data_IF_821717386204
#
_entry.id   IF_821717386204
#
_cell.length_a   1.000
_cell.length_b   1.000
_cell.length_c   1.000
_cell.angle_alpha   90.00
_cell.angle_beta   90.00
_cell.angle_gamma   90.00
#
_symmetry.space_group_name_H-M   'P 1'
#
loop_
_entity.id
_entity.type
_entity.pdbx_description
1 polymer ?
#
# COMPACT_ATOMS: atom_id res chain seq x y z
N UNK A 1 24.66 -5.04 9.60
CA UNK A 1 25.01 -6.33 9.67
C UNK A 1 25.21 -7.04 8.23
N UNK A 2 24.52 -6.59 7.09
CA UNK A 2 24.81 -7.65 5.61
C UNK A 2 26.38 -6.85 4.72
N UNK A 3 26.74 -5.29 5.23
CA UNK A 3 27.84 -4.96 4.43
C UNK A 3 28.81 -5.59 4.85
N UNK A 4 29.18 -6.33 5.63
CA UNK A 4 30.15 -6.79 6.54
C UNK A 4 30.35 -8.31 5.97
N UNK A 5 28.78 -9.00 5.43
CA UNK A 5 29.32 -10.28 5.37
C UNK A 5 29.94 -10.94 3.67
N UNK A 6 30.84 -10.02 3.22
CA UNK A 6 31.96 -10.78 2.45
C UNK A 6 30.74 -10.78 0.88
N UNK A 7 29.79 -9.88 0.68
CA UNK A 7 28.77 -9.84 -0.49
C UNK A 7 29.58 -9.40 -1.52
N UNK A 8 28.95 -9.96 -2.44
CA UNK A 8 29.26 -9.99 -4.21
C UNK A 8 28.65 -8.34 -4.77
N UNK A 9 29.12 -7.64 -5.56
CA UNK A 9 28.59 -6.23 -5.67
C UNK A 9 27.53 -6.31 -5.71
N UNK A 10 27.03 -7.81 -6.72
CA UNK A 10 25.81 -7.78 -7.77
C UNK A 10 24.61 -8.08 -6.03
N UNK A 11 25.05 -8.80 -4.87
CA UNK A 11 24.16 -8.75 -3.83
C UNK A 11 24.32 -8.05 -3.09
N UNK A 12 25.07 -6.85 -3.16
CA UNK A 12 24.82 -5.69 -2.37
C UNK A 12 23.80 -4.51 -3.28
N UNK A 13 23.86 -4.47 -4.51
CA UNK A 13 22.95 -3.92 -5.38
C UNK A 13 21.18 -4.50 -4.59
N UNK A 14 21.47 -5.37 -4.73
CA UNK A 14 19.97 -6.29 -4.51
C UNK A 14 19.29 -6.08 -2.96
N UNK A 15 20.47 -5.83 -2.34
CA UNK A 15 19.54 -5.42 -0.84
C UNK A 15 19.91 -3.99 -0.70
N UNK A 16 20.18 -3.05 -1.49
CA UNK A 16 19.98 -1.35 -1.48
C UNK A 16 18.34 -1.79 -2.47
N UNK A 17 18.35 -2.28 -3.11
CA UNK A 17 16.79 -2.57 -4.06
C UNK A 17 15.80 -3.30 -2.66
N UNK A 18 16.30 -4.24 -2.27
CA UNK A 18 15.26 -4.70 -1.30
C UNK A 18 15.09 -3.38 -0.05
N UNK A 19 16.04 -3.04 0.39
CA UNK A 19 16.03 -1.94 1.29
C UNK A 19 14.61 -1.12 1.24
N UNK A 20 14.70 -0.20 -0.03
CA UNK A 20 14.04 0.63 -0.53
C UNK A 20 12.19 -0.19 -0.73
N UNK A 21 12.29 -1.48 -1.24
CA UNK A 21 11.42 -1.87 -1.41
C UNK A 21 10.57 -2.04 0.36
N UNK A 22 11.44 -2.35 0.98
CA UNK A 22 11.02 -2.24 2.26
C UNK A 22 10.42 -1.51 3.17
N UNK A 23 11.15 0.01 2.57
CA UNK A 23 10.58 0.95 3.04
C UNK A 23 9.09 1.48 2.21
N UNK A 24 8.82 0.78 0.79
CA UNK A 24 7.63 1.20 0.35
C UNK A 24 6.72 0.12 0.59
N UNK A 25 7.05 -1.22 1.35
CA UNK A 25 5.96 -1.71 1.80
C UNK A 25 5.54 -1.39 3.26
N UNK A 26 6.70 -0.91 4.00
CA UNK A 26 5.96 -0.43 5.45
C UNK A 26 5.46 0.66 5.26
N UNK A 27 5.50 1.55 4.46
CA UNK A 27 4.25 2.64 4.04
C UNK A 27 3.24 2.30 3.46
N UNK A 28 3.05 1.26 2.63
CA UNK A 28 2.07 0.91 1.74
C UNK A 28 1.66 -0.11 2.89
N UNK A 29 1.55 -0.65 3.90
CA UNK A 29 0.83 -1.47 4.67
C UNK A 29 0.21 0.00 5.89
N UNK A 30 1.23 0.58 6.11
CA UNK A 30 0.43 1.65 7.15
C UNK A 30 -0.92 2.42 6.84
N UNK A 31 -1.32 2.15 5.25
CA UNK A 31 -2.20 3.15 4.97
C UNK A 31 -3.54 1.75 5.36
N UNK A 32 -3.03 0.99 4.20
CA UNK A 32 -3.73 -0.15 3.72
C UNK A 32 -4.44 -0.48 5.44
N UNK A 33 -4.02 -1.02 6.53
CA UNK A 33 -4.34 -1.33 8.09
C UNK A 33 -5.04 -0.18 8.37
N UNK A 34 -5.29 0.68 7.86
CA UNK A 34 -6.34 2.21 7.95
C UNK A 34 -7.72 1.78 8.41
N UNK A 35 -8.16 0.68 7.34
CA UNK A 35 -8.91 -0.12 7.50
C UNK A 35 -9.60 -0.83 8.98
N UNK A 36 -9.10 -1.28 9.70
CA UNK A 36 -9.10 -1.35 11.06
C UNK A 36 -8.90 -0.02 12.24
N UNK A 37 -8.34 1.12 11.51
CA UNK A 37 -8.08 2.30 12.26
C UNK A 37 -9.20 3.39 12.08
N UNK A 38 -8.50 4.28 11.51
CA UNK A 38 -9.37 5.64 11.32
C UNK A 38 -10.37 5.46 10.38
N UNK A 39 -10.40 4.61 9.08
CA UNK A 39 -11.47 4.17 8.11
C UNK A 39 -12.75 3.46 8.80
N UNK A 40 -12.59 2.90 9.85
CA UNK A 40 -13.61 2.02 10.29
C UNK A 40 -13.88 3.20 11.41
N UNK A 41 -13.36 4.16 11.98
CA UNK A 41 -14.16 4.87 12.95
C UNK A 41 -15.26 6.03 12.19
N UNK A 42 -14.55 6.75 10.46
CA UNK A 42 -15.01 7.38 10.08
C UNK A 42 -16.21 6.51 8.92
N UNK A 43 -16.41 5.10 9.20
CA UNK A 43 -17.78 4.60 8.75
C UNK A 43 -18.54 4.64 9.51
N UNK A 44 -17.72 4.12 11.08
CA UNK A 44 -18.97 4.38 12.45
C UNK A 44 -19.48 5.88 12.21
N UNK A 45 -18.72 6.57 12.07
CA UNK A 45 -19.42 8.07 12.59
C UNK A 45 -20.07 9.06 11.93
N UNK A 46 -18.86 8.99 10.95
CA UNK A 46 -19.62 9.62 9.70
C UNK A 46 -19.53 9.42 8.36
N UNK A 47 -20.42 8.06 8.44
CA UNK A 47 -20.74 7.61 7.09
C UNK A 47 -22.23 7.40 6.97
N UNK A 48 -22.98 7.55 6.42
CA UNK A 48 -24.19 6.96 6.23
C UNK A 48 -24.33 5.54 5.76
N UNK A 49 -24.86 4.64 6.58
CA UNK A 49 -24.73 3.52 6.25
C UNK A 49 -26.29 3.07 5.97
N UNK A 50 -27.20 3.95 6.23
CA UNK A 50 -28.93 3.43 5.49
C UNK A 50 -28.96 3.46 3.89
N UNK A 51 -28.87 2.39 3.48
CA UNK A 51 -28.87 2.29 2.07
C UNK A 51 -30.33 1.87 1.45
N UNK A 52 -31.12 2.80 0.67
CA UNK A 52 -32.88 2.01 0.87
C UNK A 52 -33.43 1.58 1.54
N UNK A 53 -33.08 1.95 3.08
CA UNK A 53 -33.87 1.77 4.23
C UNK A 53 -33.52 0.58 4.95
N UNK A 54 -32.28 0.07 4.26
CA UNK A 54 -31.63 -0.87 5.21
C UNK A 54 -30.00 -0.66 5.49
N UNK A 55 -30.13 -0.98 6.75
CA UNK A 55 -28.86 -0.22 7.87
C UNK A 55 -27.90 -1.31 7.46
N UNK A 56 -26.58 -0.93 6.63
CA UNK A 56 -25.63 -2.16 6.52
C UNK A 56 -24.82 -1.96 7.40
N UNK A 57 -24.24 -3.35 8.22
CA UNK A 57 -23.55 -2.83 9.12
C UNK A 57 -21.88 -2.61 8.82
N UNK A 58 -21.22 -2.46 9.52
CA UNK A 58 -19.98 -1.27 9.92
C UNK A 58 -19.17 -2.27 9.88
N UNK A 59 -18.94 -3.63 9.85
CA UNK A 59 -18.49 -5.15 10.06
C UNK A 59 -18.29 -4.98 8.72
N UNK A 60 -19.13 -4.65 7.67
CA UNK A 60 -18.95 -5.06 6.19
C UNK A 60 -18.61 -4.32 5.37
N UNK A 61 -18.11 -3.34 5.59
CA UNK A 61 -16.64 -2.45 5.43
C UNK A 61 -15.39 -3.17 4.65
N UNK A 62 -15.08 -4.10 6.09
CA UNK A 62 -13.78 -5.04 5.80
C UNK A 62 -14.36 -6.18 4.83
N UNK A 63 -15.39 -6.22 4.22
CA UNK A 63 -15.64 -7.00 3.20
C UNK A 63 -14.85 -6.43 1.71
N UNK A 64 -15.11 -5.31 2.06
CA UNK A 64 -15.35 -4.52 1.04
C UNK A 64 -13.39 -5.21 0.00
N UNK A 65 -12.62 -4.72 0.63
CA UNK A 65 -11.55 -5.53 0.59
C UNK A 65 -11.11 -7.35 -0.38
N UNK A 66 -11.73 -8.30 0.25
CA UNK A 66 -11.32 -9.13 -0.30
C UNK A 66 -12.44 -9.85 -1.13
N UNK A 67 -13.88 -8.72 -1.61
CA UNK A 67 -14.26 -8.57 -2.80
C UNK A 67 -13.58 -8.00 -3.86
N UNK A 68 -13.07 -7.16 -3.52
CA UNK A 68 -12.42 -6.45 -4.95
C UNK A 68 -10.95 -7.17 -5.33
N UNK A 69 -10.10 -7.83 -3.96
CA UNK A 69 -9.09 -8.87 -4.68
C UNK A 69 -9.60 -9.82 -5.48
N UNK A 70 -10.72 -10.55 -5.33
CA UNK A 70 -11.59 -11.75 -5.73
C UNK A 70 -12.05 -11.40 -7.60
N UNK A 71 -12.36 -10.23 -7.41
CA UNK A 71 -13.34 -9.06 -8.64
C UNK A 71 -11.73 -8.63 -10.19
N UNK A 72 -10.86 -8.44 -8.92
CA UNK A 72 -9.73 -7.60 -9.94
C UNK A 72 -8.11 -8.13 -9.89
N UNK A 73 -8.08 -9.36 -9.29
CA UNK A 73 -6.83 -10.00 -8.95
C UNK A 73 -7.00 -10.64 -10.74
N UNK A 74 -7.64 -11.02 -11.47
CA UNK A 74 -7.47 -11.71 -12.46
C UNK A 74 -7.20 -10.63 -13.59
N UNK A 75 -8.02 -9.49 -13.33
CA UNK A 75 -7.03 -8.03 -14.44
C UNK A 75 -6.01 -7.50 -14.01
N UNK A 76 -5.43 -7.65 -13.18
CA UNK A 76 -4.25 -7.27 -13.02
C UNK A 76 -3.07 -8.34 -13.51
N UNK A 77 -3.81 -9.29 -13.28
CA UNK A 77 -2.85 -10.62 -13.58
C UNK A 77 -2.62 -10.08 -15.41
N UNK A 78 -3.48 -10.37 -15.82
CA UNK A 78 -3.91 -10.16 -17.44
C UNK A 78 -2.77 -8.65 -17.68
N UNK A 79 -3.23 -7.49 -16.97
CA UNK A 79 -1.93 -6.31 -17.53
C UNK A 79 -0.97 -6.67 -17.33
N UNK A 80 -0.17 -6.86 -16.26
CA UNK A 80 0.96 -7.00 -16.44
C UNK A 80 1.73 -8.59 -16.68
N UNK A 81 0.97 -9.40 -17.50
CA UNK A 81 1.19 -10.20 -18.37
C UNK A 81 0.82 -10.08 -19.90
N UNK A 82 0.40 -8.96 -20.24
CA UNK A 82 -0.15 -8.39 -21.30
C UNK A 82 1.00 -7.34 -21.27
N UNK A 83 1.38 -6.22 -20.40
CA UNK A 83 2.82 -5.46 -20.74
C UNK A 83 4.19 -6.02 -20.56
N UNK A 84 4.27 -7.38 -20.04
CA UNK A 84 5.40 -8.60 -19.99
C UNK A 84 5.35 -9.08 -21.67
N UNK A 85 4.46 -9.58 -22.17
CA UNK A 85 4.36 -9.60 -23.46
C UNK A 85 5.26 -9.20 -24.76
N UNK A 86 4.58 -7.32 -24.23
CA UNK A 86 4.96 -6.49 -25.09
C UNK A 86 6.24 -5.65 -24.50
N UNK A 87 7.06 -6.20 -23.50
CA UNK A 87 8.40 -5.97 -23.24
C UNK A 87 7.84 -4.40 -22.70
N UNK A 88 7.00 -3.77 -22.06
CA UNK A 88 6.66 -2.77 -21.03
C UNK A 88 6.18 -3.35 -19.75
N UNK A 89 6.62 -4.39 -19.09
CA UNK A 89 6.75 -4.30 -17.72
C UNK A 89 7.59 -3.40 -17.25
N UNK A 90 6.82 -2.96 -15.94
CA UNK A 90 7.27 -1.69 -15.06
C UNK A 90 8.50 -2.59 -14.11
N UNK A 91 9.34 -2.17 -13.95
CA UNK A 91 10.52 -2.59 -13.16
C UNK A 91 9.57 -2.42 -11.78
N UNK A 92 10.52 -3.27 -10.56
CA UNK A 92 9.58 -3.89 -9.69
C UNK A 92 9.44 -2.08 -8.48
N UNK A 93 10.73 -1.66 -8.23
CA UNK A 93 10.21 -0.17 -8.21
C UNK A 93 9.06 0.68 -8.48
N UNK A 94 9.29 0.44 -10.13
CA UNK A 94 7.95 1.23 -10.71
C UNK A 94 6.61 0.79 -10.18
N UNK A 95 6.44 -0.70 -9.96
CA UNK A 95 5.00 -0.90 -9.27
C UNK A 95 4.56 -0.52 -8.12
N UNK A 96 5.76 -0.80 -6.96
CA UNK A 96 5.28 -0.08 -5.81
C UNK A 96 5.52 1.26 -5.84
N UNK A 97 5.62 1.92 -6.52
CA UNK A 97 5.62 3.88 -6.92
C UNK A 97 4.20 3.71 -7.16
N UNK A 98 3.77 2.91 -7.96
CA UNK A 98 2.33 3.07 -7.93
C UNK A 98 1.72 2.31 -7.73
N UNK A 99 1.84 1.27 -6.61
CA UNK A 99 0.61 1.64 -5.15
C UNK A 99 0.47 2.30 -4.16
N UNK A 100 1.80 2.80 -3.52
CA UNK A 100 2.12 3.79 -3.28
C UNK A 100 1.05 5.38 -3.46
N UNK A 101 1.19 5.31 -5.17
CA UNK A 101 0.01 6.56 -5.69
C UNK A 101 -1.21 6.45 -5.65
N UNK A 102 -1.91 5.20 -6.01
CA UNK A 102 -3.25 4.48 -5.67
C UNK A 102 -3.11 4.82 -3.89
N UNK A 103 -2.43 4.39 -2.70
CA UNK A 103 -2.49 4.74 -1.51
C UNK A 103 -2.48 6.34 -1.38
N UNK A 104 -1.93 7.07 -2.17
CA UNK A 104 -1.94 8.25 -1.82
C UNK A 104 -3.09 8.87 -2.26
N UNK A 105 -3.53 8.57 -3.62
CA UNK A 105 -4.80 9.15 -4.26
C UNK A 105 -6.27 8.38 -3.36
N UNK A 106 -6.24 7.54 -2.71
CA UNK A 106 -7.20 7.21 -2.07
C UNK A 106 -7.46 8.07 -0.42
N UNK A 107 -6.22 8.47 0.08
CA UNK A 107 -6.64 9.22 1.47
C UNK A 107 -6.80 10.73 0.79
N UNK A 108 -6.16 11.39 -0.53
CA UNK A 108 -6.61 12.13 -1.02
C UNK A 108 -8.11 12.52 -1.09
N UNK A 109 -8.95 11.39 -1.55
CA UNK A 109 -10.30 11.62 -1.69
C UNK A 109 -10.90 11.47 0.15
N UNK A 110 -9.99 10.72 0.93
CA UNK A 110 -10.73 10.65 2.35
C UNK A 110 -10.72 12.04 2.75
N UNK A 111 -9.52 12.68 2.54
CA UNK A 111 -9.79 14.29 2.62
C UNK A 111 -11.09 15.40 2.39
N UNK A 112 -11.76 15.03 0.98
CA UNK A 112 -12.78 16.05 0.74
C UNK A 112 -13.73 14.80 1.20
N UNK A 113 -13.87 13.85 1.82
CA UNK A 113 -14.55 13.12 2.50
C UNK A 113 -14.95 13.72 3.84
N UNK A 114 -13.76 13.58 4.49
CA UNK A 114 -13.71 14.52 5.89
C UNK A 114 -14.35 15.83 5.62
N UNK A 115 -14.01 16.83 4.78
CA UNK A 115 -14.78 17.94 4.34
C UNK A 115 -15.94 17.76 4.21
N UNK A 116 -16.22 17.05 3.58
CA UNK A 116 -18.27 16.84 3.17
C UNK A 116 -18.94 16.42 4.35
N UNK A 117 -17.85 15.36 5.34
CA UNK A 117 -18.26 15.18 6.82
C UNK A 117 -18.71 16.56 7.78
N UNK A 118 -17.86 17.61 7.80
CA UNK A 118 -17.77 18.49 8.22
C UNK A 118 -19.14 19.47 7.98
N UNK A 119 -19.37 19.54 7.03
CA UNK A 119 -20.44 20.58 6.10
C UNK A 119 -22.06 19.81 6.66
N UNK A 120 -21.72 18.11 6.52
CA UNK A 120 -23.36 17.75 5.99
C UNK A 120 -23.26 16.30 7.22
N UNK A 121 -22.45 16.68 8.62
CA UNK A 121 -22.18 15.42 9.36
C UNK A 121 -22.03 14.23 8.93
N UNK A 122 -22.64 13.72 7.98
CA UNK A 122 -22.44 12.13 7.77
C UNK A 122 -21.79 12.48 5.76
N UNK A 123 -21.24 11.46 5.09
CA UNK A 123 -21.51 11.19 4.29
C UNK A 123 -21.70 9.93 3.49
N UNK A 124 -21.79 9.92 2.49
CA UNK A 124 -22.28 8.65 1.68
C UNK A 124 -21.55 7.27 1.48
N UNK A 125 -21.90 5.96 1.59
CA UNK A 125 -21.08 5.07 1.58
C UNK A 125 -19.96 5.10 0.38
N UNK A 126 -20.08 5.29 -0.52
CA UNK A 126 -19.29 5.29 -1.64
C UNK A 126 -17.98 6.33 -1.27
N UNK A 127 -17.46 6.97 -0.59
CA UNK A 127 -16.37 7.73 -0.38
C UNK A 127 -15.09 6.47 0.24
N UNK A 128 -15.76 5.20 0.97
CA UNK A 128 -15.61 4.18 1.32
C UNK A 128 -15.35 3.22 0.46
N UNK A 129 -16.17 2.82 -0.41
CA UNK A 129 -15.90 2.01 -1.05
C UNK A 129 -14.61 2.30 -1.80
N UNK A 130 -14.99 3.49 -2.94
CA UNK A 130 -13.69 3.95 -3.86
C UNK A 130 -12.47 4.43 -2.57
N UNK A 131 -11.99 4.32 -1.98
CA UNK A 131 -10.90 4.17 -1.27
C UNK A 131 -10.42 2.77 -0.94
N UNK A 132 -11.21 1.86 -0.36
CA UNK A 132 -10.74 0.47 -0.34
C UNK A 132 -10.20 0.07 -1.66
N UNK A 133 -11.32 0.46 -2.68
CA UNK A 133 -11.01 -0.33 -4.03
C UNK A 133 -9.98 0.24 -4.81
N UNK A 134 -9.62 1.64 -4.13
CA UNK A 134 -7.41 2.08 -4.39
C UNK A 134 -6.85 1.61 -4.08
N UNK A 135 -6.98 1.18 -2.56
CA UNK A 135 -6.12 0.30 -1.40
C UNK A 135 -5.95 -0.97 -2.44
N UNK A 136 -6.97 -1.71 -2.44
CA UNK A 136 -6.90 -2.85 -3.41
C UNK A 136 -5.76 -2.92 -4.62
N UNK A 137 -6.30 -1.75 -5.71
CA UNK A 137 -5.16 -1.83 -6.37
C UNK A 137 -4.29 -1.83 -6.30
N UNK A 138 -4.02 -0.94 -5.38
CA UNK A 138 -2.51 -0.81 -4.76
C UNK A 138 -2.33 -2.20 -4.17
N UNK A 139 -2.79 -2.86 -3.30
CA UNK A 139 -2.46 -3.93 -2.78
C UNK A 139 -2.03 -5.11 -3.94
N UNK A 140 -3.21 -4.96 -5.41
CA UNK A 140 -2.76 -6.09 -6.74
C UNK A 140 -1.50 -5.49 -7.19
N UNK A 141 -1.03 -4.20 -7.09
CA UNK A 141 0.06 -3.86 -7.70
C UNK A 141 1.38 -4.37 -6.91
N UNK A 142 1.47 -4.12 -5.59
CA UNK A 142 2.12 -4.63 -4.54
C UNK A 142 2.71 -6.35 -4.10
N UNK A 143 1.32 -6.56 -3.57
CA UNK A 143 1.47 -7.94 -3.13
C UNK A 143 2.19 -8.77 -3.58
N UNK A 144 1.46 -9.36 -4.81
CA UNK A 144 2.40 -10.71 -5.51
C UNK A 144 3.63 -10.47 -5.78
N UNK A 145 4.25 -9.39 -6.50
CA UNK A 145 5.51 -9.09 -6.77
C UNK A 145 6.50 -8.41 -5.53
N UNK A 146 5.99 -8.26 -4.52
CA UNK A 146 6.66 -7.82 -3.23
C UNK A 146 7.37 -9.34 -2.53
N UNK A 147 6.77 -10.29 -2.31
CA UNK A 147 7.27 -11.75 -1.41
C UNK A 147 8.20 -11.91 -2.57
N UNK A 148 7.88 -12.11 -4.03
CA UNK A 148 8.91 -12.70 -4.80
C UNK A 148 9.86 -11.74 -4.80
N UNK A 149 10.06 -10.48 -4.86
CA UNK A 149 11.69 -10.03 -5.14
C UNK A 149 12.25 -9.89 -3.90
N UNK A 150 11.99 -10.19 -2.52
CA UNK A 150 12.31 -10.53 -1.03
C UNK A 150 12.94 -12.29 -1.49
N UNK A 151 12.60 -12.72 -2.32
CA UNK A 151 12.92 -14.29 -1.62
C UNK A 151 14.14 -14.60 -3.52
N UNK A 152 13.75 -13.81 -4.63
CA UNK A 152 14.53 -13.76 -5.86
C UNK A 152 15.82 -12.86 -5.73
N UNK A 153 15.46 -12.03 -4.82
CA UNK A 153 16.89 -11.25 -5.00
C UNK A 153 17.74 -10.87 -3.42
N UNK A 154 17.58 -12.12 -2.51
CA UNK A 154 17.81 -12.16 -1.73
C UNK A 154 19.09 -13.04 -2.00
N UNK A 155 20.27 -12.46 -1.05
CA UNK A 155 21.62 -13.64 -1.11
C UNK A 155 20.87 -15.23 -0.51
N UNK A 156 22.04 -16.34 -1.20
CA UNK A 156 21.29 -17.65 -1.44
C UNK A 156 21.31 -17.81 0.42
N UNK A 157 22.21 -17.53 0.96
CA UNK A 157 22.34 -17.56 2.60
C UNK A 157 21.71 -16.86 3.49
N UNK A 158 21.00 -15.97 2.74
CA UNK A 158 19.84 -15.27 4.02
C UNK A 158 18.34 -14.96 3.32
N UNK A 159 18.33 -15.65 2.64
CA UNK A 159 16.37 -16.23 1.90
C UNK A 159 15.53 -16.07 2.96
N UNK A 160 15.88 -16.94 4.38
CA UNK A 160 14.88 -16.72 5.34
C UNK A 160 14.82 -15.05 6.11
N UNK A 161 15.81 -14.49 6.34
CA UNK A 161 16.27 -13.50 7.23
C UNK A 161 15.54 -12.55 6.11
N UNK A 162 15.57 -12.37 4.54
CA UNK A 162 15.06 -11.52 3.41
C UNK A 162 13.02 -11.60 3.82
N UNK A 163 12.62 -12.82 3.55
CA UNK A 163 10.95 -13.14 4.19
C UNK A 163 11.17 -12.38 5.67
N UNK A 164 12.06 -12.71 6.49
CA UNK A 164 11.62 -11.87 7.54
C UNK A 164 11.71 -10.15 7.78
N UNK A 165 12.82 -9.41 6.78
CA UNK A 165 12.39 -7.77 6.64
C UNK A 165 11.27 -7.85 5.89
N UNK A 166 10.50 -8.46 4.96
CA UNK A 166 9.26 -8.34 4.88
C UNK A 166 8.06 -8.47 5.07
N UNK A 167 7.89 -9.40 6.14
CA UNK A 167 6.98 -9.40 7.39
C UNK A 167 6.92 -8.66 8.15
N UNK A 168 8.17 -8.03 8.79
CA UNK A 168 8.77 -6.75 9.54
C UNK A 168 8.82 -5.62 8.80
N UNK A 169 8.37 -5.62 7.69
CA UNK A 169 7.55 -4.08 7.26
C UNK A 169 6.05 -4.26 7.09
N UNK A 170 5.85 -5.07 6.67
CA UNK A 170 4.43 -5.17 7.19
C UNK A 170 3.90 -5.24 9.00
N UNK A 171 4.30 -5.36 10.15
CA UNK A 171 4.46 -5.44 11.02
C UNK A 171 4.53 -3.70 11.45
N UNK A 172 5.39 -2.75 11.00
CA UNK A 172 6.03 -1.52 11.25
C UNK A 172 4.57 -0.73 10.65
N UNK A 173 4.39 -1.22 9.44
CA UNK A 173 2.87 -0.85 8.86
C UNK A 173 2.04 -0.70 9.83
N UNK A 174 1.25 -1.84 10.06
CA UNK A 174 0.81 -1.97 11.11
C UNK A 174 0.59 -0.92 12.08
N UNK A 175 2.28 -0.72 12.81
CA UNK A 175 2.54 -0.12 13.99
C UNK A 175 2.31 1.37 13.80
N UNK A 176 2.44 1.60 12.48
CA UNK A 176 2.31 3.30 12.19
C UNK A 176 0.35 3.33 12.09
N UNK A 177 0.21 2.71 11.31
CA UNK A 177 -1.07 2.51 11.14
C UNK A 177 -2.46 2.84 12.61
N UNK A 178 -1.76 1.59 13.51
CA UNK A 178 -2.83 2.12 14.87
C UNK A 178 -1.93 3.74 15.67
N UNK A 179 -0.39 4.23 15.09
CA UNK A 179 -0.37 4.99 16.05
C UNK A 179 -1.16 6.55 15.28
N UNK A 180 -1.20 6.44 14.23
CA UNK A 180 -1.53 7.57 12.98
C UNK A 180 -3.11 7.43 13.20
N UNK A 181 -3.76 6.29 13.04
CA UNK A 181 -5.31 6.10 13.50
C UNK A 181 -5.86 6.08 15.29
N UNK A 182 -4.73 5.96 15.80
CA UNK A 182 -5.49 6.22 17.19
C UNK A 182 -5.37 7.82 17.67
N UNK A 183 -4.87 8.58 17.06
CA UNK A 183 -4.69 9.93 16.99
C UNK A 183 -6.31 10.24 16.40
N UNK A 184 -6.95 9.73 15.69
CA UNK A 184 -7.92 10.01 14.52
C UNK A 184 -9.16 9.76 15.80
N UNK A 185 -8.92 8.52 16.65
CA UNK A 185 -10.39 7.98 17.81
C UNK A 185 -10.16 9.37 19.05
N UNK A 186 -9.05 10.00 19.35
CA UNK A 186 -8.95 10.73 20.49
C UNK A 186 -9.17 12.14 20.26
N UNK A 187 -9.09 12.81 18.93
CA UNK A 187 -8.94 13.99 18.54
C UNK A 187 -10.33 14.45 17.31
N UNK A 188 -10.68 13.19 16.91
CA UNK A 188 -12.16 13.08 16.42
C UNK A 188 -11.59 13.66 14.85
N UNK A 189 -12.83 14.09 14.05
CA UNK A 189 -12.79 14.45 12.57
C UNK A 189 -11.84 15.26 11.78
N UNK A 190 -11.65 16.51 13.20
CA UNK A 190 -10.52 17.57 12.40
C UNK A 190 -9.09 16.90 12.71
N UNK A 191 -9.06 15.93 13.21
CA UNK A 191 -7.53 15.30 13.15
C UNK A 191 -6.71 14.28 12.01
N UNK A 192 -8.70 13.81 11.39
CA UNK A 192 -8.53 12.80 9.88
C UNK A 192 -7.23 13.93 9.06
N UNK A 193 -7.55 15.55 8.93
CA UNK A 193 -7.12 16.09 7.43
C UNK A 193 -5.87 15.91 7.65
N UNK A 194 -5.37 16.29 8.99
CA UNK A 194 -3.75 16.42 8.97
C UNK A 194 -3.20 15.09 8.72
N UNK A 195 -3.88 13.77 9.32
CA UNK A 195 -3.48 12.32 9.37
C UNK A 195 -3.23 12.34 8.20
N UNK A 196 -4.46 12.50 7.18
CA UNK A 196 -4.24 11.80 6.03
C UNK A 196 -3.21 12.63 5.17
N UNK A 197 -2.81 13.60 5.30
CA UNK A 197 -2.05 14.55 4.96
C UNK A 197 -0.78 14.62 4.89
N UNK A 198 -0.30 14.13 6.04
CA UNK A 198 0.92 13.38 6.07
C UNK A 198 1.39 12.15 5.53
N UNK A 199 0.11 11.16 5.66
CA UNK A 199 0.09 9.88 4.61
C UNK A 199 0.76 10.31 3.56
N UNK A 200 -0.39 11.29 2.56
CA UNK A 200 0.45 11.67 1.80
C UNK A 200 1.44 12.02 0.95
N UNK A 201 1.81 13.51 1.95
CA UNK A 201 3.21 13.88 1.99
C UNK A 201 4.28 12.25 1.70
N UNK A 202 4.44 11.57 2.87
CA UNK A 202 5.36 10.74 3.11
C UNK A 202 5.29 9.60 1.54
N UNK A 203 3.86 9.42 1.22
CA UNK A 203 3.54 8.42 0.34
C UNK A 203 3.96 9.06 -1.28
N UNK A 204 4.43 10.36 -1.48
CA UNK A 204 5.01 11.23 -2.36
C UNK A 204 6.27 10.37 -2.49
N UNK A 205 6.93 11.01 -1.74
CA UNK A 205 8.06 10.90 -1.22
C UNK A 205 8.34 10.00 -1.40
N UNK A 206 8.58 8.59 -0.79
CA UNK A 206 8.78 7.62 -1.46
C UNK A 206 8.27 6.83 -2.78
N UNK A 207 7.06 7.36 -3.20
CA UNK A 207 6.78 7.26 -4.78
C UNK A 207 7.99 7.73 -5.84
N UNK A 208 8.45 9.19 -5.02
CA UNK A 208 9.46 9.80 -6.26
C UNK A 208 10.87 8.78 -6.30
N UNK A 209 11.32 8.67 -4.66
CA UNK A 209 12.43 7.79 -4.62
C UNK A 209 12.48 6.59 -5.20
N UNK A 210 11.26 5.77 -5.45
CA UNK A 210 11.64 4.38 -6.15
C UNK A 210 11.29 4.53 -7.59
N UNK A 211 10.40 5.85 -7.99
CA UNK A 211 10.52 6.07 -9.02
C UNK A 211 12.08 6.33 -9.81
N UNK A 212 12.85 7.27 -9.23
CA UNK A 212 14.28 7.07 -9.40
C UNK A 212 15.40 6.25 -9.29
N UNK A 213 14.97 5.00 -8.24
CA UNK A 213 15.68 4.40 -8.26
C UNK A 213 15.64 3.12 -9.38
N UNK A 214 13.94 3.16 -9.95
CA UNK A 214 13.99 2.45 -11.04
C UNK A 214 14.67 2.38 -12.27
N UNK A 215 15.21 3.95 -12.56
CA UNK A 215 15.58 4.45 -14.01
C UNK A 215 17.49 3.84 -13.23
N UNK A 216 17.96 4.03 -11.89
CA UNK A 216 19.11 3.96 -11.24
C UNK A 216 19.80 2.12 -11.16
N UNK A 217 18.43 1.96 -10.73
CA UNK A 217 19.02 -0.17 -10.47
C UNK A 217 18.13 -0.71 -11.69
N UNK A 218 18.85 -0.62 -12.61
CA UNK A 218 18.38 -2.09 -14.00
C UNK A 218 18.74 -3.46 -12.90
N UNK A 219 17.58 -4.11 -13.01
CA UNK A 219 18.09 -5.38 -12.15
C UNK A 219 18.86 -6.46 -13.49
N UNK A 220 19.74 -6.98 -12.67
CA UNK A 220 20.66 -8.00 -13.52
C UNK A 220 19.65 -8.69 -14.42
N UNK A 221 20.21 -8.53 -15.66
CA UNK A 221 19.61 -9.28 -16.19
C UNK A 221 20.18 -11.09 -16.27
N UNK A 222 19.37 -11.42 -15.10
CA UNK A 222 19.59 -13.17 -15.81
C UNK A 222 18.51 -13.96 -16.46
N UNK A 223 19.64 -14.33 -17.41
CA UNK A 223 18.49 -15.34 -18.61
C UNK A 223 17.91 -16.04 -18.16
N UNK A 224 16.84 -15.69 -18.72
CA UNK A 224 15.64 -17.15 -19.04
C UNK A 224 16.41 -18.14 -19.38
N UNK A 225 15.81 -19.39 -18.54
CA UNK A 225 15.91 -20.53 -18.94
C UNK A 225 14.60 -21.19 -18.74
#
# INVERSE_FOLDING_TARGET
MFFLAGLSFSERKNLVLLFFLFIGAAAFWSGFDQSGGSLTIFARDFTDLNIAGFDFPISWMNLANPVFVVLFAPVFAGVWTNLAIKSLDPSLPMKFALGLLLMCLSFVLMIYAVDAAMQYQKVGIQWLLITYLLHTWGELAISPIGLSAFSRYAPKKYVGQMFGLWFTASAIGGVLAGLLGGEATVEGLGSMTPIFSFMIKYYLIIAVVLVVLSFVVKPAKNIEI
#
